data_IF_130018633713
#
_entry.id   IF_130018633713
#
_cell.length_a   1.000
_cell.length_b   1.000
_cell.length_c   1.000
_cell.angle_alpha   90.00
_cell.angle_beta   90.00
_cell.angle_gamma   90.00
#
_symmetry.space_group_name_H-M   'P 1'
#
loop_
_entity.id
_entity.type
_entity.pdbx_description
1 polymer ?
#
# COMPACT_ATOMS: atom_id res chain seq x y z
N UNK A 1 41.78 -12.56 -7.02
CA UNK A 1 41.50 -11.98 -8.46
C UNK A 1 40.08 -12.68 -8.32
N UNK A 2 39.55 -12.05 -9.31
CA UNK A 2 37.69 -12.09 -9.30
C UNK A 2 37.36 -10.91 -9.89
N UNK A 3 37.55 -11.39 -11.80
CA UNK A 3 36.79 -10.23 -12.28
C UNK A 3 35.00 -11.06 -11.67
N UNK A 4 33.95 -9.92 -11.86
CA UNK A 4 32.67 -10.25 -11.71
C UNK A 4 32.81 -11.44 -13.02
N UNK A 5 32.71 -12.69 -13.04
CA UNK A 5 32.22 -13.58 -14.39
C UNK A 5 31.35 -13.10 -14.97
N UNK A 6 30.92 -12.34 -15.68
CA UNK A 6 29.43 -12.68 -16.50
C UNK A 6 28.71 -13.70 -16.11
N UNK A 7 29.06 -14.77 -16.26
CA UNK A 7 28.54 -16.27 -15.73
C UNK A 7 28.30 -16.21 -15.01
N UNK A 8 29.06 -15.98 -13.97
CA UNK A 8 28.63 -15.89 -12.21
C UNK A 8 27.54 -15.03 -11.85
N UNK A 9 27.49 -13.94 -12.53
CA UNK A 9 26.26 -12.81 -12.18
C UNK A 9 25.16 -13.18 -12.73
N UNK A 10 25.25 -14.06 -14.20
CA UNK A 10 24.02 -14.83 -14.97
C UNK A 10 24.10 -15.75 -13.98
N UNK A 11 24.54 -17.35 -13.43
CA UNK A 11 23.89 -17.86 -13.10
C UNK A 11 23.47 -18.00 -11.42
N UNK A 12 24.03 -17.02 -10.99
CA UNK A 12 22.88 -16.32 -9.78
C UNK A 12 21.88 -15.21 -10.11
N UNK A 13 21.84 -14.47 -10.90
CA UNK A 13 20.46 -14.24 -11.44
C UNK A 13 19.51 -15.77 -11.94
N UNK A 14 19.95 -16.65 -12.43
CA UNK A 14 19.41 -17.93 -12.91
C UNK A 14 18.89 -18.50 -11.55
N UNK A 15 19.79 -18.50 -10.74
CA UNK A 15 19.42 -18.99 -9.24
C UNK A 15 18.25 -18.76 -8.41
N UNK A 16 18.23 -17.01 -8.82
CA UNK A 16 17.01 -16.37 -7.98
C UNK A 16 16.02 -16.34 -9.01
N UNK A 17 15.99 -16.22 -10.26
CA UNK A 17 15.16 -16.73 -11.45
C UNK A 17 14.49 -17.81 -10.86
N UNK A 18 15.03 -18.64 -10.55
CA UNK A 18 14.52 -20.09 -10.41
C UNK A 18 13.64 -20.34 -8.85
N UNK A 19 13.93 -19.46 -8.27
CA UNK A 19 13.54 -19.66 -6.81
C UNK A 19 12.04 -18.99 -6.65
N UNK A 20 12.37 -17.52 -7.68
CA UNK A 20 10.88 -16.64 -7.42
C UNK A 20 10.13 -17.13 -9.05
N UNK A 21 8.90 -17.36 -8.63
CA UNK A 21 8.12 -18.15 -9.55
C UNK A 21 7.36 -16.44 -10.12
N UNK A 22 7.89 -16.37 -12.07
CA UNK A 22 8.23 -15.66 -12.21
C UNK A 22 7.34 -15.19 -13.26
N UNK A 23 6.99 -13.31 -13.48
CA UNK A 23 5.90 -12.90 -14.70
C UNK A 23 7.04 -12.35 -15.94
N UNK A 24 6.57 -12.11 -17.04
CA UNK A 24 6.92 -12.18 -18.02
C UNK A 24 7.81 -11.36 -18.32
N UNK A 25 7.36 -9.77 -17.34
CA UNK A 25 8.13 -8.55 -17.25
C UNK A 25 9.01 -8.93 -16.56
N UNK A 26 9.48 -9.40 -15.76
CA UNK A 26 10.78 -9.86 -14.71
C UNK A 26 12.07 -10.37 -15.25
N UNK A 27 11.31 -11.75 -16.73
CA UNK A 27 12.33 -11.73 -17.61
C UNK A 27 13.17 -10.97 -18.30
N UNK A 28 12.51 -9.88 -19.18
CA UNK A 28 12.34 -8.77 -19.71
C UNK A 28 13.88 -7.97 -19.12
N UNK A 29 13.44 -7.69 -17.82
CA UNK A 29 13.99 -6.35 -17.06
C UNK A 29 15.27 -7.74 -16.24
N UNK A 30 15.75 -8.98 -16.23
CA UNK A 30 16.79 -9.58 -15.93
C UNK A 30 17.90 -9.41 -17.54
N UNK A 31 16.82 -9.29 -18.80
CA UNK A 31 18.00 -9.90 -19.65
C UNK A 31 18.28 -8.53 -20.00
N UNK A 32 17.64 -7.12 -19.66
CA UNK A 32 18.37 -5.85 -19.62
C UNK A 32 19.08 -5.66 -18.64
N UNK A 33 19.50 -6.18 -17.06
CA UNK A 33 20.17 -6.06 -16.49
C UNK A 33 21.17 -6.82 -17.21
N UNK A 34 21.13 -8.22 -17.56
CA UNK A 34 22.50 -8.79 -18.54
C UNK A 34 23.54 -7.43 -19.37
N UNK A 35 22.46 -7.09 -20.67
CA UNK A 35 22.56 -6.17 -21.45
C UNK A 35 23.77 -4.64 -20.38
N UNK A 36 22.94 -4.31 -19.47
CA UNK A 36 24.22 -3.11 -18.67
C UNK A 36 25.21 -3.86 -17.84
N UNK A 37 25.34 -5.26 -17.60
CA UNK A 37 26.39 -5.66 -16.88
C UNK A 37 27.71 -5.79 -18.02
N UNK A 38 27.46 -6.16 -19.17
CA UNK A 38 28.04 -6.79 -20.08
C UNK A 38 28.79 -5.31 -20.69
N UNK A 39 28.14 -3.61 -20.08
CA UNK A 39 29.05 -2.24 -20.51
C UNK A 39 29.99 -1.76 -19.67
N UNK A 40 30.72 -1.21 -20.87
CA UNK A 40 31.82 -0.29 -20.07
C UNK A 40 31.53 0.44 -18.71
N UNK A 41 32.27 0.58 -17.48
CA UNK A 41 32.21 1.45 -16.19
C UNK A 41 31.84 3.17 -17.37
N UNK A 42 32.46 3.54 -18.06
CA UNK A 42 31.80 4.61 -18.49
C UNK A 42 31.07 5.39 -19.49
N UNK A 43 30.08 4.33 -20.19
CA UNK A 43 29.09 4.16 -21.10
C UNK A 43 27.78 3.81 -19.92
N UNK A 44 27.86 3.76 -18.60
CA UNK A 44 27.24 4.20 -17.55
C UNK A 44 26.40 5.29 -17.04
N UNK A 45 27.24 6.09 -17.18
CA UNK A 45 27.24 7.46 -17.22
C UNK A 45 26.21 8.52 -18.59
N UNK A 46 26.29 7.55 -19.87
CA UNK A 46 25.21 8.06 -20.61
C UNK A 46 24.30 7.52 -20.97
N UNK A 47 23.81 6.41 -20.20
CA UNK A 47 22.31 5.72 -20.27
C UNK A 47 21.39 6.93 -20.18
N UNK A 48 20.80 7.10 -20.80
CA UNK A 48 19.42 7.59 -20.90
C UNK A 48 18.62 7.75 -19.94
N UNK A 49 17.93 6.54 -19.84
CA UNK A 49 17.04 6.29 -18.56
C UNK A 49 17.36 6.38 -16.83
N UNK A 50 17.00 7.32 -16.30
CA UNK A 50 17.76 7.64 -14.74
C UNK A 50 17.52 6.07 -14.32
N UNK A 51 16.60 5.03 -14.44
CA UNK A 51 16.44 4.00 -13.88
C UNK A 51 17.34 2.84 -14.14
N UNK A 52 17.97 2.85 -15.20
CA UNK A 52 19.23 1.97 -15.62
C UNK A 52 20.33 2.41 -14.96
N UNK A 53 20.78 4.19 -14.90
CA UNK A 53 21.63 4.15 -14.14
C UNK A 53 21.72 3.95 -12.50
N UNK A 54 20.31 3.83 -12.50
CA UNK A 54 20.15 3.33 -10.78
C UNK A 54 21.05 1.73 -10.30
N UNK A 55 20.59 1.15 -11.55
CA UNK A 55 20.80 -0.40 -11.85
C UNK A 55 22.61 -0.49 -11.74
N UNK A 56 22.60 0.54 -12.89
CA UNK A 56 24.36 0.42 -13.30
C UNK A 56 25.34 0.98 -11.85
N UNK A 57 25.19 1.89 -11.37
CA UNK A 57 25.70 2.37 -9.75
C UNK A 57 25.54 1.01 -8.79
N UNK A 58 24.74 0.39 -8.67
CA UNK A 58 24.44 -0.98 -7.97
C UNK A 58 25.70 -1.60 -8.68
N UNK A 59 25.28 -2.34 -9.69
CA UNK A 59 26.68 -3.20 -10.41
C UNK A 59 28.01 -2.70 -10.27
N UNK A 60 28.67 -1.28 -9.85
CA UNK A 60 29.64 -0.58 -9.58
C UNK A 60 30.12 -0.74 -8.64
N UNK A 61 29.28 -1.02 -7.79
CA UNK A 61 30.06 -0.79 -6.31
C UNK A 61 30.81 -2.32 -5.76
N UNK A 62 29.93 -3.33 -6.70
CA UNK A 62 30.15 -4.71 -6.74
C UNK A 62 31.59 -4.92 -7.31
N UNK A 63 31.31 -4.32 -8.70
CA UNK A 63 32.79 -3.98 -9.71
C UNK A 63 34.26 -3.82 -8.62
N UNK A 64 34.43 -2.72 -8.00
CA UNK A 64 34.83 -2.15 -7.89
C UNK A 64 35.46 -2.60 -6.21
N UNK A 65 35.34 -3.64 -6.07
CA UNK A 65 35.73 -4.47 -4.82
C UNK A 65 35.68 -3.65 -3.55
N UNK A 66 34.82 -4.28 -2.85
CA UNK A 66 34.49 -4.53 -0.80
C UNK A 66 33.30 -5.20 -1.03
N UNK A 67 32.69 -5.39 -1.29
CA UNK A 67 31.67 -6.13 -1.14
C UNK A 67 31.13 -7.48 -1.80
N UNK A 68 30.66 -8.98 -1.28
CA UNK A 68 30.39 -10.31 -1.29
C UNK A 68 29.03 -9.99 -2.31
N UNK A 69 28.88 -10.33 -3.74
CA UNK A 69 27.88 -10.77 -4.56
C UNK A 69 26.52 -11.50 -3.43
N UNK A 70 27.35 -12.41 -3.02
CA UNK A 70 26.37 -13.99 -1.93
C UNK A 70 25.94 -13.46 -0.91
N UNK A 71 26.95 -12.29 -0.58
CA UNK A 71 26.47 -12.00 1.35
C UNK A 71 26.67 -10.43 1.70
N UNK A 72 25.62 -9.82 0.90
CA UNK A 72 25.79 -8.20 1.19
C UNK A 72 25.85 -7.85 2.46
N UNK A 73 26.84 -7.10 2.91
CA UNK A 73 26.82 -6.70 4.14
C UNK A 73 25.93 -5.22 3.87
N UNK A 74 24.87 -5.33 4.32
CA UNK A 74 23.59 -3.92 3.81
C UNK A 74 24.05 -2.56 4.28
N UNK A 75 25.16 -2.53 5.61
CA UNK A 75 25.84 -1.69 6.85
C UNK A 75 26.88 -0.71 5.50
N UNK A 76 27.52 -1.22 5.01
CA UNK A 76 28.77 -0.90 4.01
C UNK A 76 28.16 -0.58 2.58
N UNK A 77 27.37 -1.68 2.21
CA UNK A 77 26.53 -1.29 0.92
C UNK A 77 25.85 -0.14 1.22
N UNK A 78 24.87 0.45 1.96
CA UNK A 78 24.24 1.56 2.42
C UNK A 78 25.11 2.80 2.42
N UNK A 79 26.58 2.99 3.03
CA UNK A 79 26.80 3.97 3.47
C UNK A 79 28.14 4.06 1.72
N UNK A 80 28.31 3.49 0.79
CA UNK A 80 29.24 3.20 -0.14
C UNK A 80 27.74 3.93 -1.35
N UNK A 81 26.83 3.78 -1.39
CA UNK A 81 25.89 3.71 -2.03
C UNK A 81 25.33 5.00 -2.16
N UNK A 82 24.81 5.23 -1.14
CA UNK A 82 24.68 6.95 -0.27
C UNK A 82 25.58 7.39 -0.82
N UNK A 83 26.90 7.49 -0.75
CA UNK A 83 28.19 8.32 -0.94
C UNK A 83 28.18 8.70 -2.68
N UNK A 84 28.06 8.09 -3.45
CA UNK A 84 28.19 7.11 -4.91
C UNK A 84 26.62 8.21 -5.22
N UNK A 85 24.94 7.86 -4.89
CA UNK A 85 24.10 8.74 -4.99
C UNK A 85 24.76 10.24 -5.09
N UNK A 86 25.55 10.60 -3.95
CA UNK A 86 25.44 12.46 -3.81
C UNK A 86 26.20 12.73 -4.79
N UNK A 87 27.44 11.85 -5.64
CA UNK A 87 28.28 11.79 -6.61
C UNK A 87 27.68 12.18 -8.21
N UNK A 88 26.70 11.28 -8.62
CA UNK A 88 25.98 10.97 -9.82
C UNK A 88 25.02 11.89 -9.90
N UNK A 89 25.15 12.97 -10.67
CA UNK A 89 23.95 13.30 -11.43
C UNK A 89 22.77 12.42 -12.08
N UNK A 90 21.69 12.74 -12.01
CA UNK A 90 20.27 12.42 -13.50
C UNK A 90 20.20 10.93 -12.42
N UNK A 91 20.18 10.38 -11.52
CA UNK A 91 19.26 9.20 -11.09
C UNK A 91 18.24 9.27 -9.96
N UNK A 92 17.57 8.43 -10.64
CA UNK A 92 15.86 7.65 -9.89
C UNK A 92 16.39 7.82 -8.50
N UNK A 93 16.09 9.49 -7.84
CA UNK A 93 16.13 9.54 -6.26
C UNK A 93 15.04 8.79 -5.08
N UNK A 94 13.93 9.07 -6.01
CA UNK A 94 12.69 8.06 -5.46
C UNK A 94 12.95 6.61 -5.31
N UNK A 95 13.38 6.21 -6.37
CA UNK A 95 13.44 4.98 -6.55
C UNK A 95 15.09 4.08 -5.70
N UNK A 96 15.95 4.74 -5.46
CA UNK A 96 17.01 5.04 -5.00
C UNK A 96 16.48 5.03 -3.39
N UNK A 97 15.80 5.89 -3.10
CA UNK A 97 15.35 6.11 -1.42
C UNK A 97 14.47 5.12 -0.74
N UNK A 98 13.62 4.56 -1.77
CA UNK A 98 12.87 3.22 -1.38
C UNK A 98 14.15 1.98 -1.16
N UNK A 99 15.13 1.52 -2.29
CA UNK A 99 15.71 0.95 -1.97
C UNK A 99 16.80 0.60 -0.87
N UNK A 100 16.82 2.40 -0.11
CA UNK A 100 17.55 2.34 1.18
C UNK A 100 16.83 2.24 2.28
N UNK A 101 15.35 2.25 1.84
CA UNK A 101 13.98 1.86 2.84
C UNK A 101 14.13 0.57 3.03
N UNK A 102 14.30 -0.32 2.07
CA UNK A 102 14.40 -1.64 2.10
C UNK A 102 15.80 -2.31 2.66
N UNK A 103 16.59 -1.54 2.10
CA UNK A 103 17.59 -2.28 3.05
C UNK A 103 17.89 -2.24 4.28
N UNK A 104 17.60 -1.06 4.56
CA UNK A 104 17.41 -1.09 6.22
C UNK A 104 15.79 -1.19 6.70
N UNK A 105 14.94 -1.94 6.67
CA UNK A 105 14.26 -2.64 7.06
C UNK A 105 14.12 -3.90 7.10
N UNK A 106 14.80 -4.34 6.18
CA UNK A 106 15.97 -5.92 6.23
C UNK A 106 16.63 -5.78 7.76
N UNK A 107 17.79 -4.93 7.36
CA UNK A 107 18.79 -4.62 8.96
C UNK A 107 17.71 -4.58 10.39
N UNK A 108 16.64 -3.85 10.03
CA UNK A 108 16.19 -3.85 11.22
C UNK A 108 15.50 -4.69 11.60
N UNK A 109 14.99 -5.70 10.93
CA UNK A 109 14.30 -6.95 11.35
C UNK A 109 15.75 -8.00 11.27
N UNK A 110 16.31 -8.25 10.93
CA UNK A 110 18.09 -8.92 11.50
C UNK A 110 17.92 -8.52 13.00
N UNK A 111 18.20 -6.82 13.33
CA UNK A 111 18.05 -6.57 14.82
C UNK A 111 17.58 -6.73 15.95
N UNK A 112 16.31 -6.63 14.97
CA UNK A 112 14.77 -7.54 15.96
C UNK A 112 14.83 -8.76 16.71
N UNK A 113 15.14 -9.65 15.71
CA UNK A 113 15.11 -10.95 15.44
C UNK A 113 16.61 -11.39 16.63
N UNK A 114 17.89 -10.50 16.42
CA UNK A 114 18.89 -10.85 17.61
C UNK A 114 18.40 -10.35 19.14
N UNK A 115 17.56 -9.17 18.72
CA UNK A 115 17.02 -8.87 20.19
C UNK A 115 15.88 -9.79 20.69
N UNK A 116 15.28 -10.03 20.12
CA UNK A 116 14.25 -11.22 20.46
C UNK A 116 14.87 -12.61 20.92
N UNK A 117 16.03 -13.08 19.56
CA UNK A 117 16.84 -14.24 20.35
C UNK A 117 17.41 -13.66 22.21
N UNK A 118 18.47 -12.78 22.22
CA UNK A 118 18.59 -12.56 23.75
C UNK A 118 17.31 -12.51 24.76
N UNK A 119 16.17 -11.84 24.83
CA UNK A 119 15.11 -11.77 25.53
C UNK A 119 15.14 -12.98 25.53
N UNK A 120 14.60 -14.36 24.48
CA UNK A 120 13.83 -15.42 24.75
C UNK A 120 15.43 -16.48 25.62
N UNK A 121 16.44 -16.13 25.58
CA UNK A 121 17.59 -16.89 26.16
C UNK A 121 17.31 -15.95 27.75
N UNK A 122 17.11 -14.97 28.16
CA UNK A 122 17.03 -14.54 29.40
C UNK A 122 15.43 -15.20 29.73
N UNK A 123 14.87 -15.62 29.49
CA UNK A 123 13.16 -16.00 29.83
C UNK A 123 13.21 -17.28 30.47
N UNK A 124 13.93 -18.46 29.51
CA UNK A 124 14.12 -19.81 29.58
C UNK A 124 14.82 -20.12 30.99
N UNK A 125 15.44 -19.20 31.72
CA UNK A 125 16.54 -19.32 33.25
C UNK A 125 15.50 -19.59 34.06
N UNK A 126 13.62 -19.15 33.81
CA UNK A 126 12.54 -18.45 35.21
C UNK A 126 11.75 -19.65 35.10
N UNK A 127 11.10 -20.73 34.14
CA UNK A 127 10.63 -21.75 35.35
C UNK A 127 11.56 -22.89 36.06
N UNK A 128 12.03 -22.18 36.73
CA UNK A 128 12.25 -23.88 38.01
C UNK A 128 10.82 -23.48 38.68
N UNK A 129 10.25 -24.08 38.27
CA UNK A 129 8.73 -24.64 39.28
C UNK A 129 9.65 -25.48 39.98
N UNK A 130 9.74 -24.98 41.65
CA UNK A 130 10.10 -25.11 42.81
C UNK A 130 9.25 -26.54 42.89
N UNK A 131 9.69 -27.65 42.69
CA UNK A 131 8.91 -28.97 43.85
C UNK A 131 10.43 -30.27 43.71
N UNK A 132 11.16 -30.04 44.85
CA UNK A 132 11.56 -31.15 45.28
C UNK A 132 13.04 -30.30 46.40
N UNK A 133 13.11 -30.94 47.47
CA UNK A 133 13.99 -30.11 48.71
C UNK A 133 15.23 -30.78 48.05
N UNK A 134 15.91 -29.45 49.04
CA UNK A 134 17.43 -29.54 48.95
C UNK A 134 18.68 -30.46 49.32
N UNK A 135 17.64 -31.42 49.03
CA UNK A 135 18.61 -32.62 49.97
C UNK A 135 19.05 -34.29 48.71
N UNK A 136 17.70 -34.29 47.64
CA UNK A 136 17.81 -35.42 46.79
C UNK A 136 18.46 -36.21 45.79
N UNK A 137 19.31 -34.49 44.61
CA UNK A 137 19.91 -35.24 43.42
C UNK A 137 21.00 -34.29 43.34
N UNK A 138 22.18 -35.13 44.18
CA UNK A 138 23.36 -34.72 43.48
C UNK A 138 23.10 -35.69 41.71
N UNK A 139 22.93 -34.84 41.21
CA UNK A 139 23.15 -35.24 40.00
C UNK A 139 24.77 -36.08 39.56
N UNK A 140 25.12 -37.39 39.50
CA UNK A 140 26.09 -38.20 39.25
C UNK A 140 26.90 -37.23 37.82
N UNK A 141 26.16 -37.02 37.01
CA UNK A 141 26.28 -36.47 35.88
C UNK A 141 27.38 -35.18 35.98
N UNK A 142 26.08 -34.20 37.05
CA UNK A 142 26.93 -33.30 36.58
C UNK A 142 27.54 -32.47 37.79
N UNK A 143 28.63 -33.92 38.53
CA UNK A 143 29.64 -33.46 39.31
C UNK A 143 30.58 -34.23 38.37
N UNK A 144 30.64 -35.70 37.33
CA UNK A 144 31.54 -35.79 36.82
C UNK A 144 31.46 -34.98 35.57
N UNK A 145 30.64 -33.96 35.11
CA UNK A 145 31.19 -32.81 34.32
C UNK A 145 32.19 -31.63 34.65
N UNK A 146 31.93 -31.11 35.77
CA UNK A 146 32.59 -30.52 36.50
C UNK A 146 33.78 -30.78 36.95
N UNK A 147 34.09 -32.13 37.79
CA UNK A 147 35.64 -32.62 37.93
C UNK A 147 35.89 -32.70 36.49
N UNK A 148 35.63 -33.25 35.59
CA UNK A 148 35.85 -33.66 34.12
C UNK A 148 36.58 -32.15 33.32
N UNK A 149 35.65 -31.46 33.79
CA UNK A 149 35.97 -29.69 32.83
C UNK A 149 37.27 -29.22 33.88
N UNK A 150 37.44 -29.53 35.04
CA UNK A 150 38.16 -29.11 35.94
C UNK A 150 39.28 -29.75 36.20
N UNK A 151 39.81 -30.91 35.84
CA UNK A 151 40.57 -31.91 35.45
C UNK A 151 41.42 -31.95 34.30
N UNK A 152 40.45 -30.86 33.06
CA UNK A 152 41.00 -31.33 31.96
C UNK A 152 40.80 -32.51 30.83
N UNK A 153 39.96 -33.82 31.22
CA UNK A 153 40.00 -34.56 30.86
C UNK A 153 38.32 -34.45 29.61
N UNK A 154 38.05 -33.61 29.69
CA UNK A 154 37.15 -33.15 28.75
C UNK A 154 37.13 -31.81 27.87
N UNK A 155 38.54 -31.53 27.39
CA UNK A 155 39.28 -30.45 26.69
C UNK A 155 38.99 -30.81 25.17
N UNK A 156 39.25 -31.75 24.54
CA UNK A 156 39.02 -32.32 23.52
C UNK A 156 37.55 -32.00 23.00
N UNK A 157 36.62 -32.58 24.03
CA UNK A 157 35.34 -32.84 23.51
C UNK A 157 34.35 -31.16 23.89
N UNK A 158 35.00 -30.44 24.69
CA UNK A 158 34.42 -29.05 25.15
C UNK A 158 34.17 -28.04 24.17
N UNK A 159 34.29 -28.01 23.16
CA UNK A 159 34.43 -27.19 21.51
C UNK A 159 32.92 -27.84 21.08
N UNK A 160 33.05 -29.21 20.89
CA UNK A 160 31.82 -29.98 20.51
C UNK A 160 30.42 -30.03 21.27
N UNK A 161 30.70 -29.99 22.31
CA UNK A 161 29.68 -29.59 23.43
C UNK A 161 28.65 -28.63 23.93
N UNK A 162 29.97 -27.13 23.39
CA UNK A 162 28.88 -26.49 23.28
C UNK A 162 28.43 -25.65 21.51
N UNK A 163 28.71 -26.59 20.49
CA UNK A 163 28.36 -26.44 19.16
C UNK A 163 27.41 -26.96 18.82
N UNK A 164 25.66 -27.15 19.77
CA UNK A 164 25.06 -27.88 19.46
C UNK A 164 23.32 -27.27 20.45
N UNK A 165 23.08 -26.37 20.34
CA UNK A 165 21.77 -26.32 20.60
C UNK A 165 21.01 -25.33 19.79
N UNK A 166 20.35 -25.48 18.16
CA UNK A 166 19.86 -24.38 17.48
C UNK A 166 20.27 -23.44 16.95
N UNK A 167 21.32 -23.63 16.30
CA UNK A 167 21.50 -22.09 15.24
C UNK A 167 20.51 -22.08 14.13
N UNK A 168 19.23 -21.81 15.11
CA UNK A 168 18.40 -21.36 13.71
C UNK A 168 19.11 -20.42 12.34
N UNK A 169 18.46 -20.73 11.12
CA UNK A 169 19.34 -20.07 10.32
C UNK A 169 19.27 -18.98 10.47
N UNK A 170 20.37 -18.37 10.34
CA UNK A 170 20.59 -16.38 10.27
C UNK A 170 19.80 -16.53 8.77
N UNK A 171 18.72 -15.52 8.84
CA UNK A 171 18.08 -15.30 7.65
C UNK A 171 18.80 -15.19 6.18
N UNK A 172 18.87 -16.45 5.60
CA UNK A 172 19.29 -16.15 4.27
C UNK A 172 20.15 -14.58 4.33
N UNK A 173 21.52 -14.60 4.06
CA UNK A 173 22.02 -13.49 3.21
C UNK A 173 21.22 -13.06 2.37
N UNK A 174 21.18 -11.67 2.24
CA UNK A 174 20.87 -10.74 1.54
C UNK A 174 21.99 -11.08 0.27
N UNK A 175 21.41 -11.20 -1.02
CA UNK A 175 21.94 -11.60 -2.40
C UNK A 175 22.06 -9.95 -3.54
N UNK A 176 23.25 -10.07 -4.11
CA UNK A 176 23.31 -8.74 -5.09
C UNK A 176 21.89 -9.15 -6.24
N UNK A 177 21.21 -9.98 -6.33
CA UNK A 177 20.00 -10.72 -7.41
C UNK A 177 18.71 -10.27 -6.43
N UNK A 178 18.51 -10.20 -5.01
CA UNK A 178 17.64 -9.96 -4.52
C UNK A 178 17.92 -7.62 -4.24
N UNK A 179 19.00 -7.91 -4.36
CA UNK A 179 18.75 -6.53 -4.06
C UNK A 179 18.36 -4.91 -5.66
N UNK A 180 19.01 -5.98 -6.78
CA UNK A 180 18.74 -5.79 -8.06
C UNK A 180 16.80 -6.12 -8.35
N UNK A 181 16.32 -6.93 -8.01
CA UNK A 181 14.87 -7.16 -8.08
C UNK A 181 14.14 -6.08 -6.87
N UNK A 182 14.89 -5.93 -5.75
CA UNK A 182 14.63 -4.51 -4.59
C UNK A 182 14.06 -3.45 -5.54
N UNK A 183 15.13 -3.07 -6.08
CA UNK A 183 15.48 -1.69 -7.06
C UNK A 183 13.80 -1.53 -8.22
N UNK A 184 14.13 -2.97 -9.01
CA UNK A 184 13.03 -3.23 -9.66
C UNK A 184 11.02 -3.31 -8.83
N UNK A 185 11.10 -3.49 -7.48
CA UNK A 185 10.29 -3.33 -7.00
C UNK A 185 9.43 -1.67 -6.48
N UNK A 186 10.91 -1.27 -6.24
CA UNK A 186 10.93 0.01 -5.42
C UNK A 186 10.66 0.91 -6.64
N UNK A 187 11.37 0.42 -7.89
CA UNK A 187 10.30 1.62 -9.26
C UNK A 187 9.54 1.40 -9.58
N UNK A 188 8.68 0.01 -9.75
CA UNK A 188 7.01 -0.35 -9.83
C UNK A 188 6.35 0.74 -8.47
N UNK A 189 6.65 0.22 -7.65
CA UNK A 189 5.64 1.39 -6.67
C UNK A 189 5.75 2.61 -6.67
N UNK A 190 7.00 3.10 -6.99
CA UNK A 190 7.27 4.49 -7.18
C UNK A 190 6.19 5.45 -8.00
N UNK A 191 6.33 4.11 -9.53
CA UNK A 191 5.67 4.39 -10.32
C UNK A 191 4.19 4.79 -10.34
N UNK A 192 3.54 3.57 -9.65
CA UNK A 192 2.27 3.55 -9.18
C UNK A 192 1.31 4.60 -8.02
N UNK A 193 2.33 5.06 -7.28
CA UNK A 193 2.41 6.92 -6.69
C UNK A 193 2.12 7.19 -7.34
N UNK A 194 3.62 8.09 -8.34
CA UNK A 194 3.43 9.11 -9.26
C UNK A 194 1.74 9.17 -10.16
N UNK A 195 1.27 7.77 -10.66
CA UNK A 195 0.09 7.82 -11.18
C UNK A 195 -1.25 8.27 -10.36
N UNK A 196 -1.22 7.96 -8.90
CA UNK A 196 -1.80 7.75 -7.70
C UNK A 196 -2.22 9.42 -7.74
N UNK A 197 -0.98 10.12 -7.64
CA UNK A 197 -1.16 11.40 -6.90
C UNK A 197 -1.60 12.39 -8.39
N UNK A 198 -0.77 11.66 -9.75
CA UNK A 198 -1.42 12.82 -10.72
C UNK A 198 -3.16 12.24 -10.91
N UNK A 199 -3.69 11.32 -10.80
CA UNK A 199 -5.14 11.04 -10.67
C UNK A 199 -6.14 11.92 -9.78
N UNK A 200 -5.15 12.32 -8.26
CA UNK A 200 -5.33 12.63 -7.53
C UNK A 200 -5.38 14.17 -7.66
N UNK A 201 -4.47 14.87 -8.56
CA UNK A 201 -4.39 16.18 -9.07
C UNK A 201 -5.51 16.45 -10.24
N UNK A 202 -5.72 15.76 -11.09
CA UNK A 202 -6.88 15.34 -12.19
C UNK A 202 -8.23 16.11 -11.12
N UNK A 203 -8.41 14.81 -10.64
CA UNK A 203 -9.62 15.33 -9.88
C UNK A 203 -9.76 16.29 -8.84
N UNK A 204 -8.78 17.06 -8.70
CA UNK A 204 -8.45 17.95 -7.49
C UNK A 204 -9.25 19.53 -8.75
N UNK A 205 -8.56 19.20 -9.49
CA UNK A 205 -8.18 20.55 -10.28
C UNK A 205 -10.17 20.48 -10.93
N UNK A 206 -10.97 19.19 -11.70
CA UNK A 206 -11.93 18.98 -11.55
C UNK A 206 -13.05 19.57 -10.60
N UNK A 207 -12.33 19.29 -8.95
CA UNK A 207 -13.72 19.24 -8.21
C UNK A 207 -13.28 21.56 -7.94
N UNK A 208 -11.97 21.83 -8.25
CA UNK A 208 -12.10 23.07 -8.12
C UNK A 208 -12.60 24.20 -9.19
N UNK A 209 -12.68 23.31 -10.55
CA UNK A 209 -13.05 23.62 -11.80
C UNK A 209 -14.79 23.77 -11.41
N UNK A 210 -15.38 22.80 -10.81
CA UNK A 210 -17.09 22.82 -10.29
C UNK A 210 -16.76 23.14 -9.54
N UNK A 211 -16.43 23.62 -8.42
CA UNK A 211 -16.78 24.13 -6.90
C UNK A 211 -16.56 26.19 -7.75
N UNK A 212 -15.81 26.58 -8.88
CA UNK A 212 -16.07 28.30 -9.18
C UNK A 212 -16.90 28.24 -10.19
N UNK A 213 -17.20 27.20 -10.91
CA UNK A 213 -18.88 27.42 -11.68
C UNK A 213 -20.26 27.35 -10.67
N UNK A 214 -19.84 26.89 -9.39
CA UNK A 214 -21.04 26.91 -8.51
C UNK A 214 -20.80 27.50 -7.16
N UNK A 215 -19.92 28.71 -7.01
CA UNK A 215 -19.69 29.88 -6.45
C UNK A 215 -20.78 30.87 -6.39
N UNK A 216 -21.11 30.93 -7.02
CA UNK A 216 -22.42 32.24 -7.67
C UNK A 216 -23.70 32.26 -7.79
N UNK A 217 -24.05 30.88 -7.79
CA UNK A 217 -25.50 30.27 -7.74
C UNK A 217 -26.13 29.73 -6.35
N UNK A 218 -25.70 29.87 -5.20
CA UNK A 218 -25.49 29.39 -4.15
C UNK A 218 -26.02 30.61 -2.63
N UNK A 219 -26.90 31.16 -2.85
CA UNK A 219 -27.71 31.98 -2.56
C UNK A 219 -29.24 31.90 -2.11
N UNK A 220 -30.00 31.16 -1.16
CA UNK A 220 -30.77 30.32 -0.92
C UNK A 220 -32.15 29.97 -2.03
N UNK A 221 -31.45 28.82 -2.30
CA UNK A 221 -32.72 27.95 -2.73
C UNK A 221 -33.28 26.80 -1.87
N UNK A 222 -34.95 26.81 -1.76
CA UNK A 222 -35.61 26.42 -0.35
C UNK A 222 -34.85 24.39 -0.56
N UNK A 223 -34.56 24.32 0.08
CA UNK A 223 -33.84 23.18 0.12
C UNK A 223 -34.98 21.94 0.77
N UNK A 224 -36.22 22.17 1.38
CA UNK A 224 -37.32 21.44 1.32
C UNK A 224 -38.34 21.26 0.27
N UNK A 225 -38.23 22.40 -0.34
CA UNK A 225 -38.36 22.56 -2.03
C UNK A 225 -37.84 21.40 -3.02
N UNK A 226 -35.91 21.46 -2.69
CA UNK A 226 -35.64 20.60 -3.63
C UNK A 226 -35.44 19.16 -3.17
N UNK A 227 -36.07 18.39 -1.68
CA UNK A 227 -36.42 17.12 -1.34
C UNK A 227 -37.69 16.83 -1.68
N UNK A 228 -38.47 17.95 -2.23
CA UNK A 228 -39.83 17.84 -2.77
C UNK A 228 -39.64 17.51 -4.36
N UNK A 229 -39.02 18.17 -4.33
CA UNK A 229 -38.87 18.20 -6.22
C UNK A 229 -38.18 16.69 -6.90
N UNK A 230 -37.31 16.29 -6.19
CA UNK A 230 -36.26 15.24 -5.87
C UNK A 230 -37.10 14.11 -5.54
N UNK A 231 -38.07 14.13 -4.95
CA UNK A 231 -39.13 13.04 -4.71
C UNK A 231 -39.85 12.66 -5.67
N UNK A 232 -40.48 13.89 -6.04
CA UNK A 232 -41.18 13.75 -7.40
C UNK A 232 -40.87 13.08 -8.84
N UNK A 233 -39.63 14.12 -8.84
CA UNK A 233 -38.63 13.26 -10.16
C UNK A 233 -38.36 11.92 -9.97
N UNK A 234 -38.25 11.56 -8.44
CA UNK A 234 -38.19 9.82 -8.65
C UNK A 234 -38.67 9.02 -8.75
N UNK A 235 -40.13 9.48 -8.52
CA UNK A 235 -41.51 8.63 -8.54
C UNK A 235 -41.64 8.57 -9.77
N UNK A 236 -41.41 9.49 -11.05
CA UNK A 236 -42.28 10.06 -11.97
C UNK A 236 -41.15 9.16 -13.05
N UNK A 237 -39.88 9.33 -12.77
CA UNK A 237 -38.88 8.03 -13.25
C UNK A 237 -38.69 6.79 -12.61
N UNK A 238 -38.88 6.08 -11.85
CA UNK A 238 -39.02 4.88 -10.78
C UNK A 238 -39.78 3.89 -11.90
N UNK A 239 -39.14 2.90 -12.37
CA UNK A 239 -39.56 1.65 -13.15
C UNK A 239 -40.52 1.21 -12.12
N UNK A 240 -42.01 0.89 -12.90
CA UNK A 240 -43.02 0.48 -12.33
C UNK A 240 -43.17 -1.19 -12.17
N UNK A 241 -42.09 -1.93 -12.14
CA UNK A 241 -41.57 -3.30 -11.81
C UNK A 241 -41.15 -3.08 -10.39
N UNK A 242 -40.12 -2.42 -10.40
CA UNK A 242 -38.96 -2.28 -9.34
C UNK A 242 -38.94 -1.02 -8.09
N UNK A 243 -39.42 -0.08 -8.77
CA UNK A 243 -39.90 1.17 -8.06
C UNK A 243 -38.33 1.78 -7.55
N UNK A 244 -37.43 1.39 -8.65
CA UNK A 244 -35.78 2.02 -8.19
C UNK A 244 -35.75 3.10 -9.83
N UNK A 245 -35.18 3.81 -9.80
CA UNK A 245 -34.54 4.67 -10.57
C UNK A 245 -32.59 4.65 -10.14
N UNK A 246 -32.71 5.75 -11.66
CA UNK A 246 -30.79 5.90 -11.65
C UNK A 246 -30.89 7.36 -10.61
N UNK A 247 -29.76 7.87 -9.97
CA UNK A 247 -29.35 9.54 -9.82
C UNK A 247 -29.01 10.22 -10.84
N UNK A 248 -29.24 9.87 -11.71
CA UNK A 248 -28.55 10.43 -13.57
C UNK A 248 -30.20 10.75 -14.31
N UNK A 249 -31.16 9.60 -14.03
CA UNK A 249 -32.26 9.76 -14.37
C UNK A 249 -33.13 10.87 -13.91
N UNK A 250 -33.01 11.17 -12.43
CA UNK A 250 -33.52 12.04 -11.82
C UNK A 250 -33.24 13.54 -11.96
N UNK A 251 -31.62 14.10 -11.88
CA UNK A 251 -31.08 14.77 -12.23
C UNK A 251 -31.45 15.29 -14.04
N UNK A 252 -31.60 14.44 -14.80
CA UNK A 252 -31.99 14.88 -16.26
C UNK A 252 -33.44 15.49 -16.35
N UNK A 253 -34.42 14.73 -15.27
CA UNK A 253 -35.47 15.18 -14.85
C UNK A 253 -35.14 16.42 -14.54
N UNK A 254 -34.73 16.83 -13.43
CA UNK A 254 -34.72 18.16 -12.64
C UNK A 254 -34.26 18.87 -13.56
N UNK A 255 -33.35 18.57 -14.75
CA UNK A 255 -32.94 20.21 -15.49
C UNK A 255 -33.76 20.03 -16.45
N UNK A 256 -34.81 19.25 -16.62
CA UNK A 256 -35.58 19.63 -17.76
C UNK A 256 -36.86 20.53 -17.19
N UNK A 257 -37.11 20.47 -15.75
CA UNK A 257 -38.30 21.36 -15.34
C UNK A 257 -37.23 22.73 -15.10
N UNK A 258 -35.62 22.61 -14.66
CA UNK A 258 -35.45 24.09 -14.98
C UNK A 258 -34.96 24.91 -16.15
N UNK A 259 -34.54 24.12 -17.42
CA UNK A 259 -34.83 24.83 -18.50
C UNK A 259 -36.44 25.00 -19.05
N UNK A 260 -36.89 24.65 -18.39
CA UNK A 260 -38.63 24.95 -18.82
C UNK A 260 -38.99 26.72 -17.67
N UNK A 261 -37.79 26.63 -17.38
CA UNK A 261 -38.32 28.08 -16.25
C UNK A 261 -37.30 29.12 -17.06
N UNK A 262 -36.75 28.72 -17.83
CA UNK A 262 -35.88 29.79 -18.47
C UNK A 262 -33.89 29.63 -18.47
N UNK A 263 -33.47 28.84 -17.50
CA UNK A 263 -32.00 28.41 -17.22
C UNK A 263 -31.62 28.17 -18.49
N UNK A 264 -29.87 28.52 -18.58
CA UNK A 264 -28.92 28.20 -19.35
C UNK A 264 -29.32 26.62 -19.62
N UNK A 265 -28.82 25.75 -20.50
CA UNK A 265 -28.82 24.24 -20.84
C UNK A 265 -27.88 23.61 -19.90
N UNK A 266 -25.77 24.44 -19.74
CA UNK A 266 -25.49 23.98 -19.01
C UNK A 266 -25.29 24.30 -17.63
N UNK A 267 -26.19 25.38 -17.17
CA UNK A 267 -26.49 25.85 -15.59
C UNK A 267 -27.26 24.97 -15.24
N UNK A 268 -28.33 24.68 -16.11
CA UNK A 268 -29.39 23.38 -15.74
C UNK A 268 -28.97 21.85 -15.08
N UNK A 269 -28.64 21.60 -16.27
CA UNK A 269 -28.03 20.05 -15.76
C UNK A 269 -26.84 20.28 -14.81
N UNK A 270 -25.86 21.67 -14.56
CA UNK A 270 -24.96 21.57 -13.26
C UNK A 270 -25.90 21.35 -12.17
N UNK A 271 -26.86 22.37 -11.89
CA UNK A 271 -27.43 22.56 -10.90
C UNK A 271 -27.99 21.34 -10.68
N UNK A 272 -28.97 20.73 -11.06
CA UNK A 272 -30.34 19.81 -11.04
C UNK A 272 -28.77 18.34 -10.53
N UNK A 273 -27.76 18.31 -11.20
CA UNK A 273 -27.10 16.98 -10.75
C UNK A 273 -26.85 17.73 -9.12
N UNK A 274 -26.21 18.57 -8.87
CA UNK A 274 -25.88 19.00 -7.22
C UNK A 274 -27.23 18.82 -6.48
N UNK A 275 -28.71 19.17 -6.92
CA UNK A 275 -29.71 19.36 -6.19
C UNK A 275 -30.61 17.98 -5.84
N UNK A 276 -30.07 17.12 -6.89
CA UNK A 276 -30.51 15.81 -7.18
C UNK A 276 -29.51 14.85 -5.60
N UNK A 277 -28.04 15.09 -6.61
CA UNK A 277 -27.39 14.82 -5.08
C UNK A 277 -27.77 15.05 -3.73
N UNK A 278 -27.63 15.93 -3.53
CA UNK A 278 -27.84 16.45 -2.09
C UNK A 278 -29.00 16.51 -1.42
N UNK A 279 -30.35 15.98 -2.28
CA UNK A 279 -31.86 16.04 -1.91
C UNK A 279 -31.80 14.53 -1.91
N UNK A 280 -31.34 13.67 -2.74
CA UNK A 280 -31.30 12.25 -2.43
C UNK A 280 -30.53 11.73 -1.29
N UNK A 281 -29.38 12.20 -0.52
CA UNK A 281 -28.77 12.10 0.81
C UNK A 281 -29.84 12.57 2.31
N UNK A 282 -30.52 13.59 2.02
CA UNK A 282 -31.48 13.90 2.49
C UNK A 282 -33.12 13.03 2.44
N UNK A 283 -33.46 12.45 1.52
CA UNK A 283 -34.42 11.38 1.42
C UNK A 283 -34.34 10.15 1.66
N UNK A 284 -32.81 9.89 1.57
CA UNK A 284 -32.12 8.46 2.56
C UNK A 284 -32.40 8.57 4.10
N UNK A 285 -31.70 9.96 4.59
CA UNK A 285 -31.59 10.20 5.82
C UNK A 285 -32.59 10.22 6.63
N UNK A 286 -33.79 10.87 5.91
CA UNK A 286 -34.68 10.66 6.45
C UNK A 286 -36.06 10.17 6.65
N UNK A 287 -35.66 8.71 5.63
CA UNK A 287 -36.21 7.38 5.24
C UNK A 287 -37.19 7.57 4.22
N UNK A 288 -37.09 8.38 3.42
CA UNK A 288 -38.31 8.18 2.40
C UNK A 288 -37.45 7.24 0.96
N UNK A 289 -36.50 7.36 0.85
CA UNK A 289 -35.66 6.49 0.22
C UNK A 289 -34.44 5.37 0.20
N UNK A 290 -33.93 4.54 -0.16
CA UNK A 290 -33.08 3.50 0.03
C UNK A 290 -31.93 4.09 -1.48
N UNK A 291 -30.59 4.05 -0.76
CA UNK A 291 -29.58 4.35 -2.06
C UNK A 291 -28.76 2.52 -2.21
N UNK A 292 -28.27 2.41 -3.49
CA UNK A 292 -27.49 1.55 -3.19
C UNK A 292 -26.54 1.58 -5.05
N UNK A 293 -25.21 1.59 -4.25
CA UNK A 293 -24.54 1.83 -5.73
C UNK A 293 -23.84 0.50 -6.57
N UNK A 294 -23.79 0.29 -7.58
CA UNK A 294 -23.40 -0.68 -8.19
C UNK A 294 -21.94 -0.83 -7.87
N UNK A 295 -20.89 -2.40 -8.39
CA UNK A 295 -19.72 -2.21 -7.75
C UNK A 295 -18.70 -1.99 -9.48
N UNK A 296 -18.11 -0.89 -9.32
CA UNK A 296 -16.66 -0.71 -11.07
C UNK A 296 -16.84 0.77 -10.38
N UNK A 297 -15.39 1.40 -10.72
CA UNK A 297 -15.50 2.63 -11.33
C UNK A 297 -16.51 3.78 -11.73
N UNK A 298 -17.25 3.52 -12.40
CA UNK A 298 -18.45 4.69 -12.79
C UNK A 298 -19.82 3.62 -12.47
N UNK A 299 -19.87 2.75 -11.24
CA UNK A 299 -20.70 1.94 -10.24
C UNK A 299 -22.23 3.18 -10.36
N UNK A 300 -23.27 2.92 -10.86
CA UNK A 300 -24.33 3.54 -11.33
C UNK A 300 -25.14 3.89 -9.68
N UNK A 301 -25.60 4.89 -9.38
CA UNK A 301 -26.27 5.11 -8.14
C UNK A 301 -27.71 4.78 -8.28
N UNK A 302 -28.30 4.10 -7.35
CA UNK A 302 -29.49 3.92 -7.54
C UNK A 302 -30.52 3.91 -6.36
N UNK A 303 -31.72 4.82 -6.58
CA UNK A 303 -32.71 4.96 -5.83
C UNK A 303 -33.70 3.95 -5.39
N UNK A 304 -34.31 3.79 -4.29
CA UNK A 304 -35.78 2.85 -4.62
C UNK A 304 -36.48 3.89 -3.42
N UNK A 305 -37.79 3.45 -4.04
CA UNK A 305 -38.99 4.77 -2.75
C UNK A 305 -39.10 3.49 -1.75
N UNK A 306 -39.29 3.42 -0.25
CA UNK A 306 -39.24 2.89 0.57
C UNK A 306 -40.94 3.19 1.07
N UNK A 307 -41.69 4.06 0.49
CA UNK A 307 -43.25 4.22 1.04
C UNK A 307 -44.02 4.37 -0.39
N UNK A 308 -43.89 3.44 -1.01
CA UNK A 308 -44.93 3.20 -2.02
C UNK A 308 -46.33 3.57 -1.82
N UNK A 309 -47.21 3.40 -1.15
CA UNK A 309 -48.54 3.44 -0.25
C UNK A 309 -48.38 5.17 -0.47
N UNK A 310 -47.77 5.97 -0.41
CA UNK A 310 -48.37 7.42 0.00
C UNK A 310 -47.99 8.08 -1.08
N UNK A 311 -49.38 8.97 -1.67
CA UNK A 311 -48.95 10.06 -3.06
C UNK A 311 -48.83 11.22 -2.52
N UNK A 312 -48.58 11.44 -1.52
CA UNK A 312 -48.51 12.78 -0.92
C UNK A 312 -47.05 13.62 -0.29
N UNK A 313 -46.64 13.80 -0.30
CA UNK A 313 -44.78 14.35 0.00
C UNK A 313 -45.31 14.99 1.53
N UNK A 314 -46.15 15.93 1.71
CA UNK A 314 -46.27 16.11 2.30
C UNK A 314 -47.04 15.37 4.00
N UNK A 315 -47.94 15.09 3.54
CA UNK A 315 -48.95 13.79 4.45
C UNK A 315 -47.63 12.48 4.99
N UNK A 316 -46.51 12.36 3.62
CA UNK A 316 -45.78 11.72 4.12
C UNK A 316 -44.39 12.00 5.44
N UNK A 317 -44.06 13.37 5.12
CA UNK A 317 -43.22 14.03 5.75
C UNK A 317 -43.95 13.91 7.22
N UNK A 318 -45.28 14.62 7.64
CA UNK A 318 -45.48 14.44 8.81
C UNK A 318 -45.90 13.24 9.24
N UNK A 319 -45.84 12.11 8.64
CA UNK A 319 -45.62 10.97 9.28
C UNK A 319 -44.51 10.28 9.64
N UNK A 320 -43.84 10.89 8.75
CA UNK A 320 -42.46 10.39 9.66
C UNK A 320 -41.60 11.36 10.28
N UNK A 321 -41.11 12.51 10.42
CA UNK A 321 -41.09 13.90 10.39
C UNK A 321 -42.14 14.77 11.25
N UNK A 322 -43.04 14.21 12.64
CA UNK A 322 -44.01 15.22 12.81
C UNK A 322 -43.43 16.48 13.34
N UNK A 323 -43.66 17.58 12.96
CA UNK A 323 -43.29 18.91 13.90
C UNK A 323 -43.82 19.08 14.90
N UNK A 324 -42.97 18.82 15.86
CA UNK A 324 -43.09 19.58 17.42
C UNK A 324 -43.87 20.50 17.33
N UNK A 325 -45.11 20.56 17.59
CA UNK A 325 -45.92 21.97 17.52
C UNK A 325 -45.61 23.28 19.06
N UNK A 326 -44.80 23.60 18.72
CA UNK A 326 -44.30 24.88 19.72
C UNK A 326 -45.44 25.24 20.26
N UNK A 327 -45.65 24.37 21.37
CA UNK A 327 -46.49 25.46 22.74
C UNK A 327 -46.37 26.60 22.75
N UNK A 328 -47.07 27.36 22.35
CA UNK A 328 -47.00 29.07 22.47
C UNK A 328 -47.89 28.72 23.65
N UNK A 329 -46.91 29.47 24.85
CA UNK A 329 -47.52 29.54 26.07
C UNK A 329 -47.76 30.68 26.22
#
# INVERSE_FOLDING_TARGET
>A
MGVLDAKSLRDDIIATLIATDMDLETSEYLDRILELSEMEEAEHQFLNDPFDRSVALVLQLFQNRDLDPWAVDLSAFLEMFTSRIEQSEHVDLPTCGRLIRMAWQVLRGQAESLVERQHDEDQDDEEWLYDGGWESDYDDDAYNFSVGVITGSQRENLPGMFEGRIQRDEGRPVTLGELLLGLKAASRISQEENLRMKIAEERREALETARARFSGSLHVEDLEGDIRRTWEAMRMRANPKTGSCTLSSVSEELAERSMERGTSRDEADAEAQVAAMVAALFLVNRGYASIRQEDGMDGKVILSDLHPEETDFDILSERLHPQEKLVED
#
